data_IF_805791962739
#
_entry.id   IF_805791962739
#
_cell.length_a   1.000
_cell.length_b   1.000
_cell.length_c   1.000
_cell.angle_alpha   90.00
_cell.angle_beta   90.00
_cell.angle_gamma   90.00
#
_symmetry.space_group_name_H-M   'P 1'
#
loop_
_entity.id
_entity.type
_entity.pdbx_description
1 polymer ?
#
# COMPACT_ATOMS: atom_id res chain seq x y z
N UNK A 1 -33.44 14.90 9.32
CA UNK A 1 -32.53 14.10 8.40
C UNK A 1 -31.60 13.03 8.53
N UNK A 2 -31.48 12.06 8.19
CA UNK A 2 -31.11 10.68 8.64
C UNK A 2 -29.46 10.92 9.01
N UNK A 3 -28.77 10.82 9.85
CA UNK A 3 -27.02 10.87 9.88
C UNK A 3 -26.86 9.80 9.14
N UNK A 4 -25.84 10.31 8.28
CA UNK A 4 -25.08 9.27 7.08
C UNK A 4 -24.41 8.60 8.13
N UNK A 5 -24.46 7.17 8.25
CA UNK A 5 -23.63 5.93 8.68
C UNK A 5 -23.11 5.35 7.93
N UNK A 6 -21.35 5.42 7.72
CA UNK A 6 -20.79 4.35 6.99
C UNK A 6 -19.79 3.64 8.35
N UNK A 7 -19.31 2.53 7.26
CA UNK A 7 -18.13 1.43 7.96
C UNK A 7 -16.83 1.95 7.56
N UNK A 8 -15.95 2.02 7.97
CA UNK A 8 -14.55 2.20 7.30
C UNK A 8 -13.70 0.58 7.83
N UNK A 9 -13.33 -0.11 7.23
CA UNK A 9 -12.28 -1.30 7.28
C UNK A 9 -11.30 -0.68 6.44
N UNK A 10 -10.02 -0.37 7.43
CA UNK A 10 -8.65 0.11 6.28
C UNK A 10 -7.63 -0.99 6.73
N UNK A 11 -6.62 -1.68 5.63
CA UNK A 11 -6.23 -2.78 5.33
C UNK A 11 -5.02 -1.84 4.81
N UNK A 12 -4.07 -1.56 6.03
CA UNK A 12 -2.58 -0.92 5.70
C UNK A 12 -1.71 -1.70 4.72
N UNK A 13 -0.36 -0.74 4.25
CA UNK A 13 0.52 -1.16 3.55
C UNK A 13 1.62 -2.28 4.39
N UNK A 14 2.38 -2.91 3.52
CA UNK A 14 3.85 -3.38 4.86
C UNK A 14 4.55 -1.86 5.44
N UNK A 15 4.06 -1.46 6.87
CA UNK A 15 4.75 -0.86 7.44
C UNK A 15 4.75 -1.59 8.94
N UNK A 16 6.13 -1.38 9.08
CA UNK A 16 6.05 -1.90 10.48
C UNK A 16 5.41 -0.90 11.70
N UNK A 17 5.21 0.19 12.00
CA UNK A 17 4.58 1.27 12.62
C UNK A 17 2.84 0.90 13.03
N UNK A 18 3.13 0.81 14.13
CA UNK A 18 1.42 0.31 14.74
C UNK A 18 0.31 1.23 14.35
N UNK A 19 -0.79 0.55 14.62
CA UNK A 19 -1.72 1.66 14.46
C UNK A 19 -2.04 2.60 15.16
N UNK A 20 -1.12 2.83 15.74
CA UNK A 20 -1.15 4.71 16.63
C UNK A 20 -0.54 5.32 15.67
N UNK A 21 0.68 5.15 14.83
CA UNK A 21 0.93 5.82 13.59
C UNK A 21 -0.77 6.48 13.02
N UNK A 22 -1.11 5.23 12.15
CA UNK A 22 -2.23 5.68 11.45
C UNK A 22 -3.66 6.36 12.34
N UNK A 23 -3.73 5.83 13.52
CA UNK A 23 -4.41 6.69 14.42
C UNK A 23 -4.39 8.75 14.62
N UNK A 24 -3.52 8.31 14.43
CA UNK A 24 -2.50 10.37 14.76
C UNK A 24 -2.48 10.53 13.18
N UNK A 25 -2.31 9.78 12.00
CA UNK A 25 -2.34 10.34 10.88
C UNK A 25 -3.55 11.00 10.60
N UNK A 26 -4.41 9.97 10.47
CA UNK A 26 -6.39 10.26 10.47
C UNK A 26 -6.47 11.39 11.16
N UNK A 27 -5.91 11.40 12.77
CA UNK A 27 -6.71 12.62 13.57
C UNK A 27 -6.32 13.63 13.10
N UNK A 28 -4.67 13.65 12.75
CA UNK A 28 -3.93 15.03 11.73
C UNK A 28 -5.06 15.54 10.62
N UNK A 29 -5.16 14.25 9.44
CA UNK A 29 -5.19 14.70 7.93
C UNK A 29 -7.14 15.11 8.55
N UNK A 30 -8.03 14.30 9.09
CA UNK A 30 -9.39 14.81 9.56
C UNK A 30 -9.42 16.12 10.31
N UNK A 31 -8.41 16.77 10.70
CA UNK A 31 -8.37 18.51 11.32
C UNK A 31 -7.99 19.38 10.19
N UNK A 32 -7.22 18.56 9.24
CA UNK A 32 -6.95 19.32 8.33
C UNK A 32 -7.79 19.80 6.75
N UNK A 33 -8.93 18.53 7.18
CA UNK A 33 -9.77 18.26 6.26
C UNK A 33 -11.00 19.82 6.67
N UNK A 34 -11.16 19.68 8.14
CA UNK A 34 -12.16 20.55 8.91
C UNK A 34 -11.56 21.63 8.76
N UNK A 35 -10.70 22.04 8.98
CA UNK A 35 -9.80 23.81 8.95
C UNK A 35 -10.02 24.18 7.33
N UNK A 36 -10.36 22.86 6.21
CA UNK A 36 -10.72 23.24 4.49
C UNK A 36 -11.83 23.62 4.37
N UNK A 37 -12.53 23.20 4.79
CA UNK A 37 -13.67 22.77 4.64
C UNK A 37 -14.65 23.78 5.95
N UNK A 38 -14.32 24.36 6.58
CA UNK A 38 -14.90 24.80 7.80
C UNK A 38 -16.19 23.78 8.63
N UNK A 39 -15.80 22.44 8.47
CA UNK A 39 -16.78 21.79 9.08
C UNK A 39 -16.26 21.46 10.67
N UNK A 40 -17.20 20.79 11.08
CA UNK A 40 -16.87 20.41 12.23
C UNK A 40 -16.49 19.17 12.75
N UNK A 41 -15.54 18.31 11.96
CA UNK A 41 -14.77 17.12 12.85
C UNK A 41 -14.36 16.66 13.70
N UNK A 42 -14.59 15.87 14.49
CA UNK A 42 -14.07 15.22 15.81
C UNK A 42 -13.74 13.58 15.31
N UNK A 43 -12.34 13.44 16.15
CA UNK A 43 -12.64 11.96 16.52
C UNK A 43 -11.99 11.34 17.88
N UNK A 44 -12.81 10.31 17.71
CA UNK A 44 -13.21 9.59 19.42
C UNK A 44 -11.93 9.16 19.65
N UNK A 45 -11.31 8.81 21.20
CA UNK A 45 -10.60 7.77 21.33
C UNK A 45 -10.18 6.91 20.52
N UNK A 46 -9.14 6.40 20.37
CA UNK A 46 -8.99 4.82 19.83
C UNK A 46 -9.25 3.41 20.92
N UNK A 47 -9.53 2.75 20.32
CA UNK A 47 -10.43 1.57 21.15
C UNK A 47 -9.44 0.22 20.83
N UNK A 48 -9.51 -0.91 21.32
CA UNK A 48 -8.46 -2.14 20.82
C UNK A 48 -10.16 -3.04 20.85
N UNK A 49 -11.24 -2.70 19.48
CA UNK A 49 -12.43 -3.38 19.57
C UNK A 49 -12.11 -5.31 19.61
N UNK A 50 -10.77 -5.80 19.06
CA UNK A 50 -9.95 -7.12 19.30
C UNK A 50 -8.35 -7.02 19.08
N UNK A 51 -7.92 -8.38 19.98
CA UNK A 51 -6.69 -8.28 19.34
C UNK A 51 -5.53 -7.69 17.77
N UNK A 52 -6.71 -8.27 16.64
CA UNK A 52 -6.73 -8.12 15.40
C UNK A 52 -7.79 -6.52 14.40
N UNK A 53 -7.78 -6.28 15.40
CA UNK A 53 -8.81 -4.52 15.11
C UNK A 53 -8.49 -3.37 16.22
N UNK A 54 -8.45 -2.22 16.30
CA UNK A 54 -8.37 -1.08 16.41
C UNK A 54 -9.33 -0.35 15.95
N UNK A 55 -10.59 0.36 16.74
CA UNK A 55 -12.09 1.42 16.27
C UNK A 55 -11.72 2.71 16.79
N UNK A 56 -12.37 3.85 16.24
CA UNK A 56 -12.72 5.01 16.61
C UNK A 56 -13.29 5.20 15.76
N UNK A 57 -14.38 6.41 16.25
CA UNK A 57 -15.79 6.74 15.21
C UNK A 57 -15.02 8.55 14.58
N UNK A 58 -15.57 8.55 13.58
CA UNK A 58 -15.39 9.91 13.30
C UNK A 58 -16.97 10.82 12.70
N UNK A 59 -17.04 12.04 13.64
CA UNK A 59 -18.06 12.65 13.55
C UNK A 59 -18.15 13.83 12.56
N UNK A 60 -18.69 14.39 11.79
CA UNK A 60 -18.87 15.30 11.06
C UNK A 60 -20.12 15.68 11.36
N UNK A 61 -20.40 17.09 12.27
CA UNK A 61 -21.23 17.54 13.09
C UNK A 61 -21.90 18.44 12.12
N UNK A 62 -21.25 19.27 11.14
CA UNK A 62 -21.63 19.86 10.29
C UNK A 62 -22.99 19.03 9.01
N UNK A 63 -21.68 18.25 8.83
CA UNK A 63 -22.42 17.43 7.30
C UNK A 63 -23.38 16.13 7.94
N UNK A 64 -24.00 16.15 9.43
CA UNK A 64 -24.34 14.73 10.04
C UNK A 64 -23.93 13.39 9.46
N UNK A 65 -22.34 13.33 9.70
CA UNK A 65 -21.94 11.77 9.44
C UNK A 65 -21.32 11.50 10.15
N UNK A 66 -21.39 10.10 11.06
CA UNK A 66 -20.92 9.10 11.59
C UNK A 66 -20.26 8.11 10.93
N UNK A 67 -19.06 8.02 11.24
CA UNK A 67 -18.11 6.97 10.25
C UNK A 67 -17.72 6.16 11.87
N UNK A 68 -17.94 4.96 11.52
CA UNK A 68 -17.21 3.43 12.20
C UNK A 68 -16.05 3.10 11.71
N UNK A 69 -14.89 3.72 11.74
CA UNK A 69 -13.56 3.49 11.25
C UNK A 69 -12.59 2.23 12.05
N UNK A 70 -12.43 1.29 11.53
CA UNK A 70 -11.51 -0.34 12.06
C UNK A 70 -10.23 -0.03 11.48
N UNK A 71 -8.98 -0.14 11.89
CA UNK A 71 -7.94 -0.33 11.53
C UNK A 71 -7.84 -2.21 11.60
N UNK A 72 -7.51 -3.05 10.18
CA UNK A 72 -7.32 -4.42 10.43
C UNK A 72 -5.94 -4.22 10.83
N UNK A 73 -5.71 -5.14 11.82
CA UNK A 73 -4.14 -4.85 12.03
C UNK A 73 -3.41 -6.45 11.59
N UNK A 74 -2.49 -6.26 11.40
CA UNK A 74 -0.97 -6.88 10.56
C UNK A 74 0.30 -6.54 11.09
N UNK A 75 0.68 -5.50 11.77
CA UNK A 75 1.77 -5.21 11.78
C UNK A 75 2.68 -5.73 12.37
N UNK A 76 2.20 -6.66 13.41
CA UNK A 76 2.87 -7.56 14.00
C UNK A 76 3.33 -8.47 13.35
N UNK A 77 2.30 -9.13 12.18
CA UNK A 77 3.02 -10.04 11.15
C UNK A 77 4.39 -9.02 9.87
N UNK A 78 4.30 -8.02 9.78
CA UNK A 78 5.31 -7.35 9.66
C UNK A 78 6.48 -6.98 9.88
N UNK A 79 6.21 -6.86 11.48
CA UNK A 79 7.38 -6.74 12.23
C UNK A 79 8.37 -7.76 12.24
N UNK A 80 7.42 -9.05 12.21
CA UNK A 80 8.69 -10.75 12.27
C UNK A 80 9.01 -10.88 11.72
N UNK A 81 8.41 -10.47 10.16
CA UNK A 81 9.14 -10.37 8.68
C UNK A 81 10.38 -9.58 8.42
N UNK A 82 9.87 -8.67 9.38
CA UNK A 82 11.09 -7.59 9.70
C UNK A 82 12.99 -7.48 9.93
N UNK A 83 13.43 -7.69 8.85
CA UNK A 83 14.82 -8.26 9.50
C UNK A 83 15.67 -6.96 9.27
N UNK A 84 16.77 -7.11 10.76
CA UNK A 84 17.15 -5.74 10.85
C UNK A 84 19.06 -6.17 10.59
N UNK A 85 19.38 -7.27 10.51
CA UNK A 85 20.69 -7.96 9.92
C UNK A 85 20.65 -7.33 8.70
N UNK A 86 21.68 -6.39 8.12
CA UNK A 86 21.63 -6.24 6.96
C UNK A 86 22.83 -7.27 6.16
N UNK A 87 23.27 -8.54 6.95
CA UNK A 87 23.97 -9.28 5.92
C UNK A 87 22.53 -9.93 5.43
N UNK A 88 22.03 -10.67 6.54
CA UNK A 88 21.05 -11.40 6.16
C UNK A 88 19.98 -10.84 5.47
N UNK A 89 19.87 -9.46 5.63
CA UNK A 89 18.83 -9.20 4.44
C UNK A 89 19.26 -9.45 3.11
N UNK A 90 20.87 -8.69 2.90
CA UNK A 90 21.52 -9.21 1.37
C UNK A 90 21.20 -9.98 0.89
N UNK A 91 21.76 -11.05 1.93
CA UNK A 91 21.85 -12.67 1.48
C UNK A 91 20.31 -13.43 1.07
N UNK A 92 18.90 -12.97 1.71
CA UNK A 92 17.44 -13.38 1.78
C UNK A 92 17.14 -12.37 0.30
N UNK A 93 17.81 -11.21 -0.03
CA UNK A 93 16.80 -10.39 -1.10
C UNK A 93 18.13 -11.00 -2.30
N UNK A 94 19.27 -11.53 -2.23
CA UNK A 94 19.60 -11.91 -3.65
C UNK A 94 19.12 -13.28 -3.67
N UNK A 95 18.05 -14.22 -2.76
CA UNK A 95 17.44 -14.93 -3.21
C UNK A 95 16.26 -14.79 -3.57
N UNK A 96 15.46 -13.88 -3.28
CA UNK A 96 14.85 -13.73 -3.91
C UNK A 96 14.82 -12.87 -4.81
N UNK A 97 15.46 -12.23 -5.45
CA UNK A 97 15.92 -11.75 -6.97
C UNK A 97 16.86 -12.81 -8.12
N UNK A 98 17.45 -13.46 -7.51
CA UNK A 98 17.73 -14.67 -8.10
C UNK A 98 16.36 -15.02 -8.89
N UNK A 99 15.55 -15.94 -8.07
CA UNK A 99 14.40 -16.96 -8.01
C UNK A 99 13.34 -15.39 -8.86
N UNK A 100 13.21 -14.37 -8.69
CA UNK A 100 12.14 -13.28 -9.72
C UNK A 100 13.14 -13.38 -11.38
N UNK A 101 14.16 -13.34 -11.12
CA UNK A 101 14.46 -13.44 -12.37
C UNK A 101 14.77 -14.49 -13.45
N UNK A 102 14.13 -15.72 -12.92
CA UNK A 102 13.46 -17.20 -13.37
C UNK A 102 11.76 -16.93 -13.74
N UNK A 103 11.14 -16.56 -12.51
CA UNK A 103 9.80 -16.62 -12.40
C UNK A 103 8.84 -15.32 -12.41
N UNK A 104 9.25 -14.33 -12.73
CA UNK A 104 8.90 -13.18 -12.83
C UNK A 104 8.72 -12.73 -14.04
N UNK A 105 7.12 -12.05 -14.55
CA UNK A 105 7.46 -11.65 -15.90
C UNK A 105 7.33 -9.96 -15.90
N UNK A 106 8.71 -10.00 -16.21
CA UNK A 106 9.05 -8.42 -16.61
C UNK A 106 8.48 -7.64 -17.71
N UNK A 107 8.05 -8.71 -18.80
CA UNK A 107 7.71 -7.60 -19.38
C UNK A 107 6.60 -7.55 -19.49
N UNK A 108 5.66 -8.17 -18.72
CA UNK A 108 4.38 -7.80 -18.39
C UNK A 108 4.30 -6.52 -17.30
N UNK A 109 5.34 -7.07 -16.26
CA UNK A 109 4.95 -5.52 -15.44
C UNK A 109 5.74 -4.36 -16.21
N UNK A 110 6.60 -4.56 -16.99
CA UNK A 110 6.77 -3.39 -17.78
C UNK A 110 5.80 -2.40 -18.59
N UNK A 111 4.98 -3.70 -19.28
CA UNK A 111 3.73 -3.26 -20.18
C UNK A 111 2.62 -2.74 -19.08
N UNK A 112 2.55 -3.09 -18.28
CA UNK A 112 1.30 -2.16 -16.71
C UNK A 112 1.88 -1.09 -16.38
N UNK A 113 2.86 -1.15 -16.10
CA UNK A 113 3.76 0.19 -15.27
C UNK A 113 5.49 -0.27 -15.31
N UNK A 114 6.15 1.03 -15.82
CA UNK A 114 7.46 1.50 -15.64
C UNK A 114 7.77 1.41 -13.88
N UNK A 115 7.38 2.55 -13.39
CA UNK A 115 7.58 2.84 -11.82
C UNK A 115 7.69 2.17 -11.14
N UNK A 116 7.11 0.73 -11.31
CA UNK A 116 6.94 -0.18 -10.15
C UNK A 116 8.65 -1.34 -10.49
N UNK A 117 8.83 -1.57 -12.05
CA UNK A 117 9.54 -1.75 -12.55
C UNK A 117 10.72 -1.61 -12.04
N UNK A 118 11.11 -0.15 -11.79
CA UNK A 118 12.12 1.16 -11.34
C UNK A 118 12.27 0.46 -9.79
N UNK A 119 11.24 0.32 -9.12
CA UNK A 119 10.83 0.74 -7.79
C UNK A 119 11.55 -0.94 -7.33
N UNK A 120 11.51 -1.72 -8.23
CA UNK A 120 11.68 -3.17 -7.96
C UNK A 120 13.40 -3.74 -7.80
N UNK A 121 13.83 -2.64 -9.12
CA UNK A 121 15.03 -3.03 -9.60
C UNK A 121 16.28 -2.45 -9.02
N UNK A 122 16.17 -0.94 -8.44
CA UNK A 122 16.98 0.21 -8.04
C UNK A 122 17.51 0.00 -6.63
N UNK A 123 16.67 -0.87 -5.61
CA UNK A 123 17.34 -0.80 -4.39
C UNK A 123 18.72 -1.94 -4.28
N UNK A 124 18.05 -3.27 -4.86
CA UNK A 124 19.40 -4.62 -4.82
C UNK A 124 21.00 -3.73 -5.93
N UNK A 125 20.13 -3.48 -6.98
CA UNK A 125 21.02 -2.54 -7.97
C UNK A 125 21.97 -1.25 -7.32
N UNK A 126 21.45 -0.58 -6.74
CA UNK A 126 21.79 0.65 -5.68
C UNK A 126 22.79 -0.32 -4.46
N UNK A 127 22.28 -1.06 -3.67
CA UNK A 127 22.70 -1.60 -2.39
C UNK A 127 24.08 -2.39 -2.60
N UNK A 128 24.20 -3.06 -4.37
CA UNK A 128 25.53 -3.54 -5.00
C UNK A 128 26.95 -2.56 -5.09
N UNK A 129 26.16 -1.49 -6.01
CA UNK A 129 27.30 -0.66 -6.91
C UNK A 129 27.44 0.46 -6.22
N UNK A 130 26.44 1.08 -5.33
CA UNK A 130 27.29 2.66 -4.51
C UNK A 130 28.54 1.94 -3.54
N UNK A 131 28.29 0.91 -2.76
CA UNK A 131 29.55 0.85 -1.79
C UNK A 131 30.55 0.63 -2.74
N UNK A 132 30.59 -0.19 -3.80
CA UNK A 132 32.13 -0.46 -4.34
C UNK A 132 32.25 0.84 -5.28
N UNK A 133 31.38 1.71 -5.94
CA UNK A 133 31.91 2.89 -6.16
C UNK A 133 32.39 4.15 -5.49
N UNK A 134 31.66 3.68 -3.74
CA UNK A 134 32.49 5.12 -2.80
C UNK A 134 33.57 4.06 -2.34
N UNK A 135 34.02 2.59 -2.64
CA UNK A 135 34.96 2.25 -2.45
C UNK A 135 36.48 2.75 -3.18
N UNK A 136 36.01 2.50 -4.18
CA UNK A 136 37.13 2.70 -5.44
C UNK A 136 38.29 3.83 -4.92
N UNK A 137 37.76 5.02 -4.63
CA UNK A 137 38.44 6.25 -4.78
C UNK A 137 39.29 6.39 -3.30
N UNK A 138 38.91 5.60 -2.08
CA UNK A 138 39.34 5.38 -0.85
C UNK A 138 40.77 3.93 -0.99
N UNK A 139 40.23 3.12 -2.09
CA UNK A 139 41.28 2.00 -2.72
C UNK A 139 42.47 2.50 -2.84
N UNK A 140 42.11 3.15 -4.21
CA UNK A 140 43.02 4.28 -4.62
C UNK A 140 44.11 4.97 -4.27
N UNK A 141 43.77 5.53 -2.95
CA UNK A 141 44.83 6.53 -2.23
C UNK A 141 45.28 5.71 -1.34
N UNK A 142 44.87 4.34 -0.69
CA UNK A 142 44.97 3.61 0.71
C UNK A 142 46.06 2.36 -0.23
N UNK A 143 46.62 2.46 -1.42
CA UNK A 143 47.47 1.74 -2.02
C UNK A 143 48.62 2.14 -2.50
N UNK A 144 48.64 3.60 -1.77
CA UNK A 144 50.11 4.57 -1.91
C UNK A 144 51.15 3.85 -0.98
N UNK A 145 49.92 3.71 0.24
CA UNK A 145 50.54 3.28 1.50
C UNK A 145 50.67 1.76 2.09
N UNK A 146 49.69 1.05 1.51
CA UNK A 146 49.07 0.12 1.92
C UNK A 146 49.15 -1.30 0.68
N UNK A 147 49.20 -2.44 1.50
CA UNK A 147 49.23 -3.62 0.36
C UNK A 147 47.97 -4.04 0.03
N UNK A 148 47.78 -4.13 -1.22
CA UNK A 148 46.45 -4.28 -1.99
C UNK A 148 45.62 -4.61 -1.31
N UNK A 149 45.39 -5.85 -0.73
CA UNK A 149 44.22 -6.45 0.12
C UNK A 149 43.82 -5.64 1.36
N UNK A 150 44.95 -5.12 2.20
CA UNK A 150 44.32 -4.16 3.36
C UNK A 150 43.79 -2.82 2.70
N UNK A 151 44.20 -1.76 1.18
CA UNK A 151 43.69 -1.18 0.60
C UNK A 151 42.25 -1.58 0.26
N UNK A 152 42.14 -2.41 -0.42
CA UNK A 152 40.56 -2.95 -0.48
C UNK A 152 39.80 -3.43 1.02
N UNK A 153 40.56 -3.77 1.95
CA UNK A 153 39.20 -4.16 3.11
C UNK A 153 39.03 -2.77 3.48
N UNK A 154 39.87 -2.14 3.87
CA UNK A 154 39.76 -0.14 4.22
C UNK A 154 39.02 0.10 3.17
N UNK A 155 38.86 0.25 1.25
CA UNK A 155 38.02 0.65 0.92
C UNK A 155 36.76 0.26 1.05
N UNK A 156 36.30 -1.09 1.26
CA UNK A 156 35.14 -1.76 1.29
C UNK A 156 34.50 -1.09 2.45
N UNK A 157 35.06 -0.97 4.12
CA UNK A 157 34.60 -0.69 5.03
C UNK A 157 33.73 0.91 4.68
N UNK A 158 35.20 1.45 4.55
CA UNK A 158 34.60 3.31 4.66
C UNK A 158 33.53 3.20 3.46
N UNK A 159 34.03 2.82 2.00
CA UNK A 159 32.83 2.74 0.89
C UNK A 159 31.50 2.34 1.44
N UNK A 160 31.15 1.04 1.95
CA UNK A 160 30.02 0.45 2.77
C UNK A 160 29.71 1.58 3.20
N UNK A 161 30.51 2.08 4.71
CA UNK A 161 29.66 3.05 5.36
C UNK A 161 29.13 4.41 5.16
N UNK A 162 29.87 5.01 4.27
CA UNK A 162 29.34 5.91 3.26
C UNK A 162 28.26 5.99 2.80
N UNK A 163 28.01 4.82 1.92
CA UNK A 163 26.54 4.27 1.00
C UNK A 163 25.07 4.46 1.67
N UNK A 164 25.76 4.01 3.00
CA UNK A 164 23.82 3.69 4.54
C UNK A 164 23.51 4.82 4.33
N UNK A 165 23.74 6.41 4.56
CA UNK A 165 23.37 7.38 4.41
C UNK A 165 22.23 7.36 3.22
N UNK A 166 23.20 7.26 2.33
CA UNK A 166 22.43 7.79 0.78
C UNK A 166 21.17 6.14 0.84
N UNK A 167 21.63 5.11 0.65
CA UNK A 167 20.67 3.81 0.50
C UNK A 167 19.27 4.18 1.30
N UNK A 168 19.53 4.56 2.72
CA UNK A 168 18.52 5.18 3.56
C UNK A 168 18.16 6.45 3.14
N UNK A 169 18.69 7.36 2.71
CA UNK A 169 17.21 8.29 2.06
C UNK A 169 16.62 8.13 0.98
N UNK A 170 17.42 7.25 0.33
CA UNK A 170 16.19 6.49 -0.89
C UNK A 170 15.42 5.23 -0.56
N UNK A 171 15.25 5.33 0.45
CA UNK A 171 14.79 4.13 0.86
C UNK A 171 15.05 2.35 0.66
N UNK A 172 16.01 2.59 -0.15
CA UNK A 172 16.70 1.29 -0.55
C UNK A 172 16.19 0.01 0.47
N UNK A 173 16.70 -0.07 1.79
CA UNK A 173 16.83 -1.25 2.55
C UNK A 173 15.23 -1.25 2.94
N UNK A 174 14.28 -0.41 3.32
CA UNK A 174 12.91 -0.59 3.12
C UNK A 174 12.18 -1.52 2.23
N UNK A 175 12.52 -1.16 0.71
CA UNK A 175 12.44 -1.65 -0.20
C UNK A 175 12.88 -3.54 -0.83
N UNK A 176 13.90 -3.49 -0.23
CA UNK A 176 14.28 -4.81 -0.01
C UNK A 176 13.78 -5.58 0.99
N UNK A 177 13.18 -5.03 1.92
CA UNK A 177 12.34 -5.81 3.04
C UNK A 177 11.16 -6.38 2.35
N UNK A 178 11.04 -5.25 1.70
CA UNK A 178 9.53 -5.27 0.81
C UNK A 178 10.08 -6.50 0.28
N UNK A 179 10.34 -6.33 -0.30
CA UNK A 179 10.77 -7.57 -2.07
C UNK A 179 10.80 -8.76 -1.29
N UNK A 180 11.98 -8.78 -0.17
CA UNK A 180 11.58 -10.43 0.84
C UNK A 180 10.61 -10.79 1.28
N UNK A 181 10.07 -10.04 1.87
CA UNK A 181 8.65 -10.20 1.89
C UNK A 181 7.35 -10.80 1.05
N UNK A 182 7.00 -9.87 0.11
CA UNK A 182 6.51 -10.71 -1.30
C UNK A 182 7.26 -11.67 -1.78
N UNK A 183 8.67 -11.97 -2.09
CA UNK A 183 9.31 -12.61 -2.73
C UNK A 183 9.09 -14.26 -2.14
N UNK A 184 8.73 -14.10 -0.54
CA UNK A 184 8.56 -15.16 0.11
C UNK A 184 7.12 -15.72 0.32
N UNK A 185 5.97 -15.40 -0.46
CA UNK A 185 4.75 -15.75 -0.27
C UNK A 185 4.76 -17.09 -0.92
N UNK A 186 5.82 -17.90 -0.96
CA UNK A 186 5.53 -19.44 -1.73
C UNK A 186 4.40 -19.02 -2.72
N UNK A 187 3.50 -19.84 -3.37
CA UNK A 187 2.36 -19.37 -4.25
C UNK A 187 1.48 -18.77 -4.08
N UNK A 188 2.28 -17.58 -3.35
CA UNK A 188 1.15 -16.16 -3.56
C UNK A 188 0.36 -16.03 -2.53
N UNK A 189 -0.04 -17.04 -1.38
CA UNK A 189 -1.04 -16.79 -0.36
C UNK A 189 -0.09 -16.45 0.71
N UNK A 190 1.19 -16.46 1.04
CA UNK A 190 1.51 -15.98 2.34
C UNK A 190 2.04 -16.71 3.10
N UNK A 191 2.66 -16.64 4.42
CA UNK A 191 3.02 -17.60 5.23
C UNK A 191 1.14 -17.79 5.93
N UNK A 192 1.31 -18.89 6.66
CA UNK A 192 0.53 -19.30 7.25
C UNK A 192 -0.30 -18.72 8.35
N UNK A 193 0.81 -17.81 9.48
CA UNK A 193 0.00 -16.32 10.21
C UNK A 193 0.23 -16.03 9.44
N UNK A 194 0.25 -15.46 8.25
CA UNK A 194 -0.90 -14.13 7.49
C UNK A 194 -2.14 -14.89 6.95
N UNK A 195 -2.90 -16.26 6.29
CA UNK A 195 -3.18 -16.41 5.70
C UNK A 195 -4.30 -17.09 7.50
N UNK A 196 -4.01 -17.25 8.44
CA UNK A 196 -4.68 -17.23 9.83
C UNK A 196 -5.42 -15.80 10.29
N UNK A 197 -4.17 -14.90 9.79
CA UNK A 197 -4.64 -13.85 9.88
C UNK A 197 -6.19 -12.76 9.38
N UNK A 198 -5.70 -13.37 8.01
CA UNK A 198 -7.24 -12.86 7.14
C UNK A 198 -8.19 -13.69 6.82
N UNK A 199 -7.93 -15.07 7.67
CA UNK A 199 -8.91 -15.83 8.07
C UNK A 199 -9.43 -15.40 9.38
N UNK A 200 -8.95 -15.03 10.44
CA UNK A 200 -9.62 -14.11 11.67
C UNK A 200 -10.51 -12.79 11.14
N UNK A 201 -9.97 -12.06 10.13
CA UNK A 201 -10.35 -10.70 9.34
C UNK A 201 -12.02 -11.42 8.50
N UNK A 202 -11.81 -12.13 7.97
CA UNK A 202 -12.80 -12.75 7.29
C UNK A 202 -14.34 -13.05 8.22
N UNK A 203 -13.67 -13.49 9.57
CA UNK A 203 -14.62 -13.75 10.33
C UNK A 203 -15.35 -12.58 11.22
N UNK A 204 -14.37 -11.34 11.40
CA UNK A 204 -14.60 -10.11 11.69
C UNK A 204 -15.78 -9.36 10.83
N UNK A 205 -15.17 -8.93 9.73
CA UNK A 205 -16.16 -7.90 9.12
C UNK A 205 -17.62 -8.42 9.18
N UNK A 206 -17.90 -9.38 8.67
CA UNK A 206 -19.38 -10.04 8.42
C UNK A 206 -20.30 -9.61 9.82
N UNK A 207 -19.82 -9.10 10.75
CA UNK A 207 -20.26 -9.02 12.37
C UNK A 207 -21.28 -7.27 11.92
N UNK A 208 -20.06 -6.52 11.44
CA UNK A 208 -20.23 -5.01 10.93
C UNK A 208 -21.24 -5.10 9.64
N UNK A 209 -21.00 -6.05 9.08
CA UNK A 209 -21.82 -6.12 7.58
C UNK A 209 -23.66 -6.04 7.20
N UNK A 210 -24.18 -6.33 8.70
CA UNK A 210 -25.59 -6.16 8.62
C UNK A 210 -25.73 -4.79 9.75
N UNK A 211 -25.12 -3.89 10.22
CA UNK A 211 -25.50 -2.67 11.01
C UNK A 211 -26.00 -1.65 9.85
N UNK A 212 -26.89 -1.01 10.11
CA UNK A 212 -27.48 0.06 10.02
C UNK A 212 -26.31 1.04 8.85
N UNK A 213 -25.56 0.88 7.97
CA UNK A 213 -24.89 1.45 7.42
C UNK A 213 -25.57 2.08 5.95
N UNK A 214 -24.97 3.11 5.85
CA UNK A 214 -25.48 3.25 4.26
C UNK A 214 -24.31 2.55 3.47
N UNK A 215 -22.97 2.46 3.84
CA UNK A 215 -22.01 1.72 2.95
C UNK A 215 -21.26 1.35 3.85
N UNK A 216 -20.37 0.60 3.61
CA UNK A 216 -19.33 0.03 4.24
C UNK A 216 -18.08 -0.12 2.91
N UNK A 217 -17.32 0.21 3.51
CA UNK A 217 -16.10 0.29 2.22
C UNK A 217 -14.73 -0.27 3.38
N UNK A 218 -14.33 -0.93 1.98
CA UNK A 218 -12.83 -1.25 2.48
C UNK A 218 -11.98 -1.10 1.82
N UNK A 219 -10.82 -0.17 2.48
CA UNK A 219 -9.83 1.12 2.26
C UNK A 219 -8.69 0.09 2.30
N UNK A 220 -7.96 0.00 1.10
CA UNK A 220 -6.48 -0.29 1.32
C UNK A 220 -5.43 0.18 0.64
N UNK A 221 -4.16 0.28 1.40
CA UNK A 221 -3.10 0.81 0.80
C UNK A 221 -2.14 0.01 0.34
N UNK A 222 -1.17 0.14 -0.71
CA UNK A 222 0.17 -0.49 -0.78
C UNK A 222 -0.06 -1.43 -1.10
N UNK A 223 0.96 -2.65 0.02
CA UNK A 223 0.70 -3.77 -0.08
C UNK A 223 -0.83 -4.40 0.63
N UNK A 224 -0.79 -3.76 0.97
CA UNK A 224 -2.99 -4.03 2.08
C UNK A 224 -3.50 -4.50 0.79
N UNK A 225 -3.31 -3.89 -0.41
CA UNK A 225 -4.08 -4.28 -1.85
C UNK A 225 -3.99 -5.77 -2.27
N UNK A 226 -2.63 -6.11 -1.81
CA UNK A 226 -2.62 -7.67 -2.46
C UNK A 226 -3.23 -8.60 -1.13
N UNK A 227 -3.23 -7.99 0.14
CA UNK A 227 -3.80 -8.84 0.90
C UNK A 227 -5.55 -9.16 0.75
N UNK A 228 -5.96 -7.49 0.65
CA UNK A 228 -6.97 -7.32 -0.05
C UNK A 228 -7.96 -8.46 -1.16
N UNK A 229 -7.00 -8.85 -2.22
CA UNK A 229 -7.42 -9.93 -2.96
C UNK A 229 -7.60 -10.86 -2.31
N UNK A 230 -6.69 -11.56 -1.22
CA UNK A 230 -7.03 -12.86 -0.51
C UNK A 230 -7.89 -12.49 0.50
N UNK A 231 -8.20 -11.32 1.22
CA UNK A 231 -9.56 -11.40 1.87
C UNK A 231 -10.53 -11.44 0.95
N UNK A 232 -10.83 -10.51 0.25
CA UNK A 232 -11.97 -10.37 -0.59
C UNK A 232 -12.19 -11.81 -0.81
N UNK A 233 -11.22 -12.88 -1.25
CA UNK A 233 -11.98 -13.99 -1.63
C UNK A 233 -12.35 -14.71 -0.47
N UNK A 234 -11.66 -15.05 0.50
CA UNK A 234 -12.53 -15.47 1.93
C UNK A 234 -14.06 -14.98 1.92
N UNK A 235 -14.59 -13.45 2.13
CA UNK A 235 -15.23 -13.35 2.15
C UNK A 235 -15.97 -13.11 1.31
N UNK A 236 -16.41 -13.01 0.38
CA UNK A 236 -16.99 -14.29 -0.96
C UNK A 236 -17.40 -15.46 -1.19
N UNK A 237 -16.32 -16.16 -0.70
CA UNK A 237 -16.52 -17.81 -0.27
C UNK A 237 -17.34 -18.01 0.86
N UNK A 238 -17.42 -17.26 1.83
CA UNK A 238 -18.12 -17.50 3.35
C UNK A 238 -19.52 -16.57 2.88
N UNK A 239 -19.73 -15.69 1.88
CA UNK A 239 -20.94 -15.29 2.14
C UNK A 239 -21.69 -15.59 0.37
N UNK A 240 -21.22 -17.28 -0.02
CA UNK A 240 -21.94 -17.93 -0.75
C UNK A 240 -21.75 -16.91 -2.66
N UNK A 241 -20.60 -16.01 -2.62
CA UNK A 241 -20.06 -15.33 -3.46
C UNK A 241 -20.89 -13.83 -3.84
N UNK A 242 -21.46 -13.21 -2.89
CA UNK A 242 -22.51 -12.22 -2.66
C UNK A 242 -21.69 -11.20 -1.76
N UNK A 243 -21.47 -10.43 -1.71
CA UNK A 243 -21.70 -9.14 -0.69
C UNK A 243 -22.68 -8.10 -0.72
N UNK A 244 -22.65 -7.15 0.36
CA UNK A 244 -24.24 -6.50 0.62
C UNK A 244 -23.72 -5.46 -0.62
N UNK A 245 -24.70 -4.78 -1.42
CA UNK A 245 -25.00 -4.11 -2.57
C UNK A 245 -24.04 -2.64 -2.03
N UNK A 246 -23.85 -2.27 -0.71
CA UNK A 246 -23.18 -0.81 0.25
C UNK A 246 -21.89 -1.48 0.34
N UNK A 247 -21.14 -2.54 -0.12
CA UNK A 247 -20.04 -2.68 0.15
C UNK A 247 -18.94 -2.44 -1.01
N UNK A 248 -18.32 -1.45 -0.86
CA UNK A 248 -17.03 -1.45 -1.90
C UNK A 248 -15.50 -1.77 -1.46
N UNK A 249 -14.97 -2.44 -2.27
CA UNK A 249 -13.64 -2.21 -2.11
C UNK A 249 -13.07 -0.75 -2.55
N UNK A 250 -12.11 -0.29 -2.15
CA UNK A 250 -10.98 0.71 -2.68
C UNK A 250 -9.30 0.50 -2.27
N UNK A 251 -8.68 0.44 -3.53
CA UNK A 251 -7.67 0.29 -3.05
C UNK A 251 -7.15 1.72 -3.33
N UNK A 252 -5.67 2.40 -2.54
CA UNK A 252 -4.75 3.23 -3.20
C UNK A 252 -3.47 2.57 -3.29
N UNK A 253 -3.12 3.23 -3.97
CA UNK A 253 -1.74 2.67 -4.99
C UNK A 253 -1.73 1.40 -5.04
N UNK A 254 -2.45 0.55 -5.42
CA UNK A 254 -2.39 -0.81 -5.57
C UNK A 254 -1.03 -1.68 -6.39
N UNK A 255 -0.48 -2.77 -5.80
CA UNK A 255 0.54 -2.98 -5.95
C UNK A 255 0.06 -4.76 -6.65
N UNK A 256 -1.05 -4.76 -6.48
CA UNK A 256 -1.40 -6.44 -6.59
C UNK A 256 -0.23 -7.36 -8.02
N UNK A 257 -0.15 -6.75 -9.26
CA UNK A 257 0.47 -6.79 -10.13
C UNK A 257 2.00 -7.42 -9.58
N UNK A 258 2.57 -7.16 -8.57
CA UNK A 258 4.01 -7.69 -7.69
C UNK A 258 3.85 -9.27 -7.35
N UNK A 259 2.24 -9.58 -7.27
CA UNK A 259 2.62 -11.13 -7.42
C UNK A 259 1.90 -11.92 -8.31
N UNK A 260 0.78 -11.30 -8.90
CA UNK A 260 0.20 -11.66 -10.09
C UNK A 260 0.74 -12.11 -11.25
N UNK A 261 2.33 -11.20 -11.41
CA UNK A 261 2.88 -11.41 -12.76
C UNK A 261 4.27 -12.62 -12.28
N UNK A 262 4.23 -13.17 -11.06
CA UNK A 262 4.89 -14.67 -10.68
C UNK A 262 4.64 -15.74 -11.15
N UNK A 263 5.41 -16.19 -11.82
CA UNK A 263 4.73 -17.44 -12.23
C UNK A 263 4.63 -18.74 -11.23
N UNK A 264 4.86 -18.90 -10.20
CA UNK A 264 4.96 -19.71 -9.23
C UNK A 264 3.92 -19.17 -8.63
N UNK A 265 3.39 -18.24 -8.18
CA UNK A 265 2.30 -17.45 -7.40
C UNK A 265 0.38 -18.10 -8.04
N UNK A 266 0.70 -19.56 -7.71
CA UNK A 266 -0.29 -20.26 -8.78
C UNK A 266 -1.74 -20.10 -7.59
N UNK A 267 -1.45 -20.28 -6.29
CA UNK A 267 -2.77 -19.69 -5.11
C UNK A 267 -3.06 -18.46 -5.90
N UNK A 268 -2.36 -17.12 -5.27
CA UNK A 268 -2.64 -16.21 -5.74
C UNK A 268 -3.36 -15.88 -6.67
N UNK A 269 -2.90 -16.57 -8.29
CA UNK A 269 -3.76 -16.70 -9.13
C UNK A 269 -5.56 -17.00 -9.00
N UNK A 270 -5.32 -18.27 -8.41
CA UNK A 270 -6.42 -19.35 -8.05
C UNK A 270 -7.34 -17.76 -7.28
N UNK A 271 -7.38 -17.07 -6.50
CA UNK A 271 -7.78 -16.06 -5.62
C UNK A 271 -8.32 -15.57 -6.90
N UNK A 272 -7.38 -14.68 -7.31
CA UNK A 272 -7.90 -13.36 -8.53
C UNK A 272 -8.78 -14.20 -9.54
N UNK A 273 -8.50 -15.33 -10.08
CA UNK A 273 -9.45 -16.17 -11.09
C UNK A 273 -10.94 -16.51 -10.69
N UNK A 274 -11.19 -16.64 -9.27
CA UNK A 274 -12.30 -16.76 -8.42
C UNK A 274 -13.06 -15.51 -8.24
N UNK A 275 -12.02 -14.23 -8.12
CA UNK A 275 -12.73 -13.13 -7.66
C UNK A 275 -13.01 -12.60 -9.18
N UNK A 276 -12.79 -12.72 -10.31
CA UNK A 276 -13.28 -12.41 -11.29
C UNK A 276 -14.48 -12.76 -11.70
N UNK A 277 -14.92 -14.05 -11.24
CA UNK A 277 -16.34 -14.69 -11.63
C UNK A 277 -17.24 -14.21 -10.68
N UNK A 278 -16.68 -13.25 -9.88
CA UNK A 278 -18.14 -12.56 -8.75
C UNK A 278 -18.52 -11.41 -9.26
N UNK A 279 -19.66 -11.02 -8.52
CA UNK A 279 -19.98 -9.78 -8.66
C UNK A 279 -19.50 -8.75 -7.76
N UNK A 280 -18.50 -7.33 -7.68
CA UNK A 280 -18.56 -6.87 -6.60
C UNK A 280 -17.87 -5.56 -7.01
N UNK A 281 -18.12 -4.13 -6.35
CA UNK A 281 -17.62 -2.63 -6.31
C UNK A 281 -16.26 -2.29 -6.24
N UNK A 282 -15.47 -1.93 -6.93
CA UNK A 282 -14.00 -1.78 -6.80
C UNK A 282 -13.61 -0.50 -7.42
N UNK A 283 -12.93 0.28 -6.56
CA UNK A 283 -12.62 1.79 -7.27
C UNK A 283 -11.13 1.63 -6.90
N UNK A 284 -10.29 1.80 -7.58
CA UNK A 284 -8.85 1.78 -7.91
C UNK A 284 -8.69 3.34 -8.12
N UNK A 285 -7.20 3.47 -6.93
CA UNK A 285 -6.83 4.89 -7.01
C UNK A 285 -5.63 4.88 -7.02
N UNK A 286 -4.91 4.69 -8.42
CA UNK A 286 -3.39 4.89 -8.49
C UNK A 286 -3.27 6.26 -9.59
N UNK A 287 -1.48 6.80 -9.09
CA UNK A 287 -1.01 8.15 -9.42
C UNK A 287 0.37 7.56 -10.14
N UNK A 288 0.47 8.03 -11.07
CA UNK A 288 1.13 8.04 -12.27
C UNK A 288 2.58 8.48 -11.48
N UNK A 289 3.06 9.42 -11.10
CA UNK A 289 4.37 9.59 -9.90
C UNK A 289 4.42 8.88 -8.92
N UNK A 290 3.65 7.68 -8.33
CA UNK A 290 3.81 6.78 -7.43
C UNK A 290 4.87 6.19 -8.38
N UNK A 291 6.06 5.71 -7.72
CA UNK A 291 6.76 4.84 -7.96
C UNK A 291 6.41 3.35 -7.60
N UNK A 292 5.72 2.71 -6.26
CA UNK A 292 5.09 1.84 -6.64
C UNK A 292 3.61 1.24 -6.85
N UNK A 293 2.84 1.93 -7.24
CA UNK A 293 1.85 2.09 -7.74
C UNK A 293 1.68 1.34 -9.60
N UNK A 294 1.06 0.63 -9.18
CA UNK A 294 0.66 0.23 -11.06
C UNK A 294 -0.89 0.56 -11.38
N UNK A 295 -0.71 1.84 -11.87
CA UNK A 295 -1.24 2.86 -12.09
C UNK A 295 -2.25 2.21 -13.40
N UNK A 296 -3.64 2.42 -13.30
CA UNK A 296 -4.40 2.06 -14.37
C UNK A 296 -4.29 1.04 -14.84
N UNK A 297 -3.74 -0.31 -14.07
CA UNK A 297 -3.79 -1.68 -14.62
C UNK A 297 -5.05 -2.46 -13.51
N UNK A 298 -5.36 -2.91 -14.47
CA UNK A 298 -6.37 -4.03 -14.20
C UNK A 298 -6.05 -5.95 -13.44
N UNK A 299 -5.56 -6.07 -12.35
CA UNK A 299 -4.67 -7.46 -12.14
C UNK A 299 -5.94 -8.50 -12.43
N UNK A 300 -7.35 -8.41 -12.24
CA UNK A 300 -8.06 -9.57 -12.57
C UNK A 300 -8.15 -9.75 -14.51
N UNK A 301 -7.69 -8.73 -15.28
CA UNK A 301 -6.91 -8.97 -16.88
C UNK A 301 -6.36 -10.08 -16.86
N UNK A 302 -5.16 -10.16 -16.12
CA UNK A 302 -3.96 -11.13 -16.12
C UNK A 302 -4.21 -12.91 -16.04
N UNK A 303 -5.55 -13.03 -15.51
CA UNK A 303 -6.61 -14.42 -14.93
C UNK A 303 -7.27 -14.49 -15.93
N UNK A 304 -7.50 -13.36 -16.82
CA UNK A 304 -8.91 -13.87 -17.67
C UNK A 304 -9.54 -12.76 -18.13
N UNK A 305 -9.78 -12.76 -19.35
CA UNK A 305 -10.31 -11.99 -20.38
C UNK A 305 -11.47 -10.50 -20.10
N UNK A 306 -11.90 -11.33 -18.98
CA UNK A 306 -13.42 -10.55 -18.69
C UNK A 306 -14.02 -10.83 -17.31
N UNK A 307 -13.01 -9.97 -16.44
CA UNK A 307 -13.74 -9.64 -15.36
C UNK A 307 -15.33 -9.18 -14.84
N UNK A 308 -15.69 -9.89 -14.18
CA UNK A 308 -16.90 -9.60 -14.00
C UNK A 308 -17.40 -8.17 -12.74
N UNK A 309 -16.33 -8.01 -11.81
CA UNK A 309 -16.28 -6.69 -10.92
C UNK A 309 -16.54 -5.64 -11.84
N UNK A 310 -17.17 -4.49 -11.14
CA UNK A 310 -17.19 -3.60 -11.94
C UNK A 310 -16.27 -2.23 -11.17
N UNK A 311 -14.97 -2.35 -12.22
CA UNK A 311 -13.66 -1.73 -11.49
C UNK A 311 -13.82 -0.19 -11.78
N UNK A 312 -13.10 1.08 -11.33
CA UNK A 312 -12.98 2.03 -11.86
C UNK A 312 -11.66 2.52 -11.41
N UNK A 313 -10.51 1.88 -12.48
CA UNK A 313 -9.34 2.92 -12.30
C UNK A 313 -9.10 4.52 -12.49
N UNK A 314 -8.65 5.05 -11.23
CA UNK A 314 -8.87 6.76 -11.09
C UNK A 314 -7.65 6.64 -10.86
N UNK A 315 -7.22 8.05 -11.50
CA UNK A 315 -5.72 8.94 -11.00
C UNK A 315 -6.29 9.70 -9.98
N UNK A 316 -5.42 9.94 -8.83
CA UNK A 316 -5.84 10.99 -7.93
C UNK A 316 -6.16 12.15 -8.33
N UNK A 317 -5.14 12.64 -9.82
CA UNK A 317 -5.22 14.22 -9.56
C UNK A 317 -4.32 14.88 -9.22
N UNK A 318 -3.10 14.59 -8.17
CA UNK A 318 -2.56 15.28 -7.14
C UNK A 318 -2.41 16.85 -7.52
N UNK A 319 -1.73 17.16 -8.73
CA UNK A 319 -1.69 18.43 -9.50
C UNK A 319 -2.87 19.42 -9.35
N UNK A 320 -4.01 18.91 -9.39
CA UNK A 320 -5.42 19.39 -8.66
C UNK A 320 -5.80 19.67 -7.39
N UNK A 321 -5.16 19.05 -6.86
CA UNK A 321 -5.41 18.97 -5.03
C UNK A 321 -4.06 19.76 -4.28
N UNK A 322 -2.58 20.11 -4.95
CA UNK A 322 -1.72 20.87 -4.26
C UNK A 322 -1.40 21.76 -5.22
N UNK A 323 -0.64 22.90 -4.87
CA UNK A 323 0.00 24.30 -5.45
C UNK A 323 1.20 23.65 -6.38
N UNK A 324 1.55 24.04 -7.13
CA UNK A 324 2.49 24.07 -7.44
C UNK A 324 3.98 23.80 -6.84
N UNK A 325 4.38 24.32 -5.89
CA UNK A 325 5.47 24.41 -5.10
C UNK A 325 5.56 23.46 -4.59
N UNK A 326 4.32 22.98 -3.55
CA UNK A 326 3.98 21.40 -3.30
C UNK A 326 4.29 20.37 -3.74
N UNK A 327 3.32 20.49 -4.89
CA UNK A 327 3.28 19.35 -6.02
C UNK A 327 4.98 18.98 -6.34
N UNK A 328 5.62 19.98 -6.99
CA UNK A 328 6.85 19.79 -7.27
C UNK A 328 7.87 18.95 -6.31
N UNK A 329 7.70 19.97 -4.94
CA UNK A 329 8.72 19.43 -3.48
C UNK A 329 8.54 17.97 -3.54
N UNK A 330 6.92 17.24 -3.55
CA UNK A 330 6.70 16.11 -3.31
C UNK A 330 7.22 15.35 -4.32
N UNK A 331 7.03 15.94 -5.77
CA UNK A 331 7.35 14.63 -6.63
C UNK A 331 9.28 14.34 -6.64
N UNK A 332 9.69 14.93 -6.02
CA UNK A 332 11.28 14.25 -5.87
C UNK A 332 11.29 13.39 -4.63
N UNK A 333 10.30 13.41 -3.73
CA UNK A 333 10.14 12.63 -3.10
C UNK A 333 9.04 11.59 -3.29
N UNK A 334 8.84 10.21 -3.80
CA UNK A 334 8.62 8.95 -4.25
C UNK A 334 7.47 8.50 -3.20
N UNK A 335 8.58 8.16 -1.78
CA UNK A 335 7.89 7.97 -0.63
C UNK A 335 6.60 8.67 -0.31
N UNK A 336 7.09 10.42 0.13
CA UNK A 336 5.73 10.97 0.40
C UNK A 336 4.40 10.91 -0.80
N UNK A 337 4.77 10.88 -2.13
CA UNK A 337 3.47 10.88 -3.14
C UNK A 337 3.06 9.29 -2.25
N UNK A 338 3.33 8.48 -2.65
CA UNK A 338 3.09 7.15 -2.12
C UNK A 338 1.93 7.22 -0.65
N UNK A 339 2.33 8.34 0.09
CA UNK A 339 1.44 8.59 1.16
C UNK A 339 -0.05 9.91 1.18
N UNK A 340 0.57 10.16 -0.23
CA UNK A 340 -0.72 11.41 -0.26
C UNK A 340 -1.73 10.92 -0.75
N UNK A 341 -2.29 9.72 -1.15
CA UNK A 341 -3.66 9.67 -0.70
C UNK A 341 -4.30 9.64 0.69
N UNK A 342 -3.85 9.03 1.25
CA UNK A 342 -4.02 9.36 2.86
C UNK A 342 -4.09 10.37 3.97
N UNK A 343 -4.11 11.84 3.06
CA UNK A 343 -3.67 12.98 3.09
C UNK A 343 -4.66 13.73 2.55
N UNK A 344 -5.19 15.18 3.05
CA UNK A 344 -5.70 16.19 2.66
C UNK A 344 -4.45 16.88 1.58
N UNK A 345 -4.83 17.56 0.61
CA UNK A 345 -3.80 18.65 -0.45
C UNK A 345 -4.52 19.81 0.06
N UNK A 346 -3.43 20.95 -0.34
CA UNK A 346 -3.54 21.82 -0.59
C UNK A 346 -4.93 22.30 -0.62
N UNK A 347 -6.56 21.93 -1.82
CA UNK A 347 -7.60 21.72 -1.69
C UNK A 347 -7.68 20.15 -1.46
N UNK A 348 -8.88 20.45 -1.15
CA UNK A 348 -9.41 19.37 -0.47
C UNK A 348 -10.35 18.20 -1.84
N UNK A 349 -9.70 16.95 -1.95
CA UNK A 349 -10.25 16.08 -3.27
C UNK A 349 -11.80 15.42 -2.57
N UNK A 350 -12.52 15.23 -3.40
CA UNK A 350 -13.48 14.31 -3.39
C UNK A 350 -13.11 12.66 -2.83
N UNK A 351 -12.01 12.26 -3.35
CA UNK A 351 -11.32 10.47 -3.33
C UNK A 351 -9.92 10.78 -2.52
N UNK A 352 -9.71 11.80 -1.61
CA UNK A 352 -8.88 11.78 -0.44
C UNK A 352 -9.42 10.43 0.38
N UNK A 353 -8.53 9.67 1.44
CA UNK A 353 -9.35 9.41 2.59
C UNK A 353 -10.02 9.84 3.87
N UNK A 354 -9.70 11.50 3.59
CA UNK A 354 -10.23 12.41 5.22
C UNK A 354 -11.84 12.61 4.19
N UNK A 355 -11.71 12.75 3.22
CA UNK A 355 -12.86 13.11 2.43
C UNK A 355 -14.11 11.80 2.25
N UNK A 356 -13.68 10.82 2.13
CA UNK A 356 -14.27 9.43 1.91
C UNK A 356 -14.52 9.31 3.75
N UNK A 357 -14.06 9.62 4.37
CA UNK A 357 -14.13 9.35 5.83
C UNK A 357 -14.95 10.23 6.61
N UNK A 358 -15.29 11.71 6.06
CA UNK A 358 -15.94 12.80 6.96
C UNK A 358 -17.07 13.42 5.98
N UNK A 359 -17.12 13.39 4.50
CA UNK A 359 -18.15 13.91 3.98
C UNK A 359 -19.64 13.06 4.06
N UNK A 360 -20.62 13.52 3.39
CA UNK A 360 -22.09 12.49 3.59
C UNK A 360 -21.72 12.53 2.16
N UNK A 361 -21.40 12.15 1.22
CA UNK A 361 -21.04 11.88 -0.12
C UNK A 361 -20.69 10.43 0.01
N UNK A 362 -21.44 9.58 -0.03
CA UNK A 362 -21.25 8.29 -0.50
C UNK A 362 -20.20 8.25 -1.91
N UNK A 363 -19.73 6.40 -1.62
CA UNK A 363 -18.29 6.41 -2.62
C UNK A 363 -18.45 6.97 -4.11
N UNK A 364 -19.94 6.60 -4.69
CA UNK A 364 -20.33 6.74 -5.97
C UNK A 364 -20.25 8.13 -6.10
N UNK A 365 -20.93 9.33 -5.58
CA UNK A 365 -21.05 10.49 -5.74
C UNK A 365 -19.44 10.96 -5.22
N UNK A 366 -19.15 10.95 -4.74
CA UNK A 366 -17.54 11.19 -4.56
C UNK A 366 -16.86 10.94 -5.68
N UNK A 367 -17.01 9.76 -6.35
CA UNK A 367 -16.46 9.40 -8.26
C UNK A 367 -16.99 10.05 -9.06
N UNK A 368 -18.49 10.51 -8.57
CA UNK A 368 -18.62 11.74 -9.77
C UNK A 368 -18.27 12.75 -9.43
N UNK A 369 -18.46 13.84 -8.64
CA UNK A 369 -17.66 14.82 -7.97
C UNK A 369 -16.60 15.03 -8.00
N UNK A 370 -15.62 13.80 -7.93
CA UNK A 370 -13.87 13.71 -8.58
C UNK A 370 -13.87 13.91 -10.53
N UNK A 371 -14.89 13.23 -11.45
CA UNK A 371 -15.00 13.26 -12.30
C UNK A 371 -15.84 15.08 -12.83
N UNK A 372 -16.35 15.29 -12.08
CA UNK A 372 -16.48 16.63 -12.61
C UNK A 372 -15.62 17.92 -12.42
N UNK A 373 -14.59 17.54 -11.88
CA UNK A 373 -13.29 18.56 -11.78
C UNK A 373 -12.38 18.28 -13.06
N UNK A 374 -12.93 19.20 -13.64
CA UNK A 374 -11.93 19.90 -15.03
C UNK A 374 -10.30 19.62 -15.15
#
# INVERSE_FOLDING_TARGET
MTTFKRKVFYLGGFDPRGVRFYYNLAKEQLGRYADKTGETVTVSPRSTGSPIRSDWTVRNDTADVTTDYSVLRWEDIVRQAWIRNPVQLGIRAARVYRDHARLYDFATVRALAIGPLVTMLYPPILSLVLPLLLALPVVLVALVWLPWWLALGVGLVIGGAAAVPVLDAIRAPWLLRFAVFNGEFGDGEGSSALQARLDAFADEIPRDLHADHHEVLLITHSNGSILAMLLMARLLERHGGTLPANFVLVTYGHCIPLIACRRDATGFHARLRYLSAQDFRWIDIGSPPDGAAFFGANPLLLVGPAPRPRIDLLSPRFHRFYTPETYHKGWRNKYEIHFDYLRVGDRVSPLDLPSLTASARGIEASVLAFRAIA
#
